data_IF_657272458335
#
_entry.id   IF_657272458335
#
_cell.length_a   1.000
_cell.length_b   1.000
_cell.length_c   1.000
_cell.angle_alpha   90.00
_cell.angle_beta   90.00
_cell.angle_gamma   90.00
#
_symmetry.space_group_name_H-M   'P 1'
#
loop_
_entity.id
_entity.type
_entity.pdbx_description
1 polymer ?
#
# COMPACT_ATOMS: atom_id res chain seq x y z
N UNK A 1 1.12 -39.02 18.24
CA UNK A 1 1.11 -38.47 18.97
C UNK A 1 1.83 -36.81 19.31
N UNK A 2 3.15 -36.69 19.03
CA UNK A 2 3.81 -35.25 18.44
C UNK A 2 3.26 -33.91 18.05
N UNK A 3 3.16 -34.97 16.34
CA UNK A 3 2.68 -34.20 15.41
C UNK A 3 1.34 -33.65 15.15
N UNK A 4 0.47 -34.40 15.88
CA UNK A 4 -0.90 -33.95 15.88
C UNK A 4 -1.11 -33.36 16.70
N UNK A 5 -0.66 -33.26 18.21
CA UNK A 5 -1.08 -32.09 18.84
C UNK A 5 -0.40 -30.60 18.64
N UNK A 6 0.34 -30.89 17.51
CA UNK A 6 1.25 -29.35 16.52
C UNK A 6 0.19 -29.14 15.64
N UNK A 7 -0.21 -29.57 14.59
CA UNK A 7 -1.15 -29.39 13.85
C UNK A 7 -1.98 -28.92 14.43
N UNK A 8 -2.82 -29.65 15.43
CA UNK A 8 -4.08 -28.80 16.07
C UNK A 8 -3.83 -27.75 16.78
N UNK A 9 -2.85 -27.71 17.52
CA UNK A 9 -2.57 -26.08 17.68
C UNK A 9 -2.28 -25.21 17.06
N UNK A 10 -1.97 -25.49 15.78
CA UNK A 10 -1.49 -24.58 14.76
C UNK A 10 -2.69 -24.02 13.95
N UNK A 11 -3.73 -24.94 13.74
CA UNK A 11 -5.28 -25.25 12.93
C UNK A 11 -5.88 -23.88 14.29
N UNK A 12 -5.78 -24.47 15.41
CA UNK A 12 -6.67 -23.60 16.30
C UNK A 12 -6.15 -22.13 16.15
N UNK A 13 -4.92 -21.63 16.06
CA UNK A 13 -3.94 -19.94 16.79
C UNK A 13 -4.55 -19.73 15.39
N UNK A 14 -4.50 -20.53 13.99
CA UNK A 14 -5.46 -19.96 12.92
C UNK A 14 -6.55 -19.48 13.06
N UNK A 15 -7.50 -19.96 13.74
CA UNK A 15 -9.24 -19.94 13.79
C UNK A 15 -8.92 -18.38 14.57
N UNK A 16 -8.66 -18.81 15.56
CA UNK A 16 -8.13 -17.50 16.59
C UNK A 16 -7.96 -16.26 16.15
N UNK A 17 -6.93 -15.81 15.30
CA UNK A 17 -6.49 -14.81 14.08
C UNK A 17 -7.55 -14.64 12.56
N UNK A 18 -8.25 -15.72 12.36
CA UNK A 18 -9.73 -15.45 11.62
C UNK A 18 -10.82 -14.93 12.26
N UNK A 19 -11.24 -15.00 13.64
CA UNK A 19 -11.43 -14.43 14.18
C UNK A 19 -11.57 -13.02 14.88
N UNK A 20 -10.04 -12.39 15.20
CA UNK A 20 -10.19 -10.90 14.77
C UNK A 20 -10.43 -10.77 13.61
N UNK A 21 -9.89 -10.84 12.55
CA UNK A 21 -9.99 -10.23 11.09
C UNK A 21 -11.32 -10.07 11.29
N UNK A 22 -12.25 -11.02 11.72
CA UNK A 22 -13.63 -10.97 11.20
C UNK A 22 -14.14 -10.16 12.19
N UNK A 23 -13.81 -9.17 13.38
CA UNK A 23 -13.93 -8.56 14.35
C UNK A 23 -13.75 -7.27 13.81
N UNK A 24 -12.52 -7.04 13.14
CA UNK A 24 -11.95 -6.10 12.53
C UNK A 24 -13.24 -5.81 11.21
N UNK A 25 -13.07 -6.54 10.44
CA UNK A 25 -14.26 -6.28 9.12
C UNK A 25 -15.63 -5.70 9.88
N UNK A 26 -16.07 -6.54 10.73
CA UNK A 26 -17.34 -5.97 11.58
C UNK A 26 -17.46 -5.13 11.88
N UNK A 27 -16.50 -4.24 12.53
CA UNK A 27 -15.96 -2.85 12.98
C UNK A 27 -16.36 -1.93 11.77
N UNK A 28 -15.66 -1.80 10.88
CA UNK A 28 -15.23 -1.57 9.24
C UNK A 28 -16.81 -1.68 8.65
N UNK A 29 -17.53 -2.70 8.75
CA UNK A 29 -19.38 -2.80 8.55
C UNK A 29 -19.67 -2.10 8.82
N UNK A 30 -20.18 -2.56 10.12
CA UNK A 30 -20.92 -1.34 11.23
C UNK A 30 -20.77 0.18 11.46
N UNK A 31 -19.76 0.34 11.41
CA UNK A 31 -18.86 2.09 11.25
C UNK A 31 -19.49 2.96 12.43
N UNK A 32 -20.00 2.14 13.70
CA UNK A 32 -20.68 2.89 14.87
C UNK A 32 -19.64 3.26 15.35
N UNK A 33 -19.61 4.72 15.78
CA UNK A 33 -18.61 5.73 16.58
C UNK A 33 -18.96 5.42 17.96
N UNK A 34 -19.86 5.36 18.44
CA UNK A 34 -20.16 4.92 19.53
C UNK A 34 -19.42 3.94 20.64
N UNK A 35 -18.71 2.61 19.74
CA UNK A 35 -18.57 1.62 19.52
C UNK A 35 -16.91 1.75 19.78
N UNK A 36 -16.27 2.97 19.46
CA UNK A 36 -14.84 2.64 19.12
C UNK A 36 -13.67 2.23 19.75
N UNK A 37 -13.69 3.24 20.81
CA UNK A 37 -13.37 2.63 21.86
C UNK A 37 -13.07 1.03 22.59
N UNK A 38 -14.14 0.90 22.33
CA UNK A 38 -14.11 -0.64 22.72
C UNK A 38 -13.64 -1.62 21.56
N UNK A 39 -14.14 -1.29 20.34
CA UNK A 39 -13.24 -2.01 19.18
C UNK A 39 -11.62 -1.67 19.51
N UNK A 40 -11.05 -0.81 19.14
CA UNK A 40 -9.40 -0.27 19.48
C UNK A 40 -8.93 -0.83 20.69
N UNK A 41 -9.76 -0.86 21.97
CA UNK A 41 -9.02 -1.71 22.82
C UNK A 41 -9.09 -3.08 22.72
N UNK A 42 -10.30 -3.69 21.95
CA UNK A 42 -10.29 -5.24 21.81
C UNK A 42 -9.23 -5.54 21.07
N UNK A 43 -8.87 -4.68 20.00
CA UNK A 43 -8.51 -5.45 18.62
C UNK A 43 -6.64 -4.72 18.81
N UNK A 44 -6.75 -3.59 19.10
CA UNK A 44 -4.92 -3.40 18.82
C UNK A 44 -4.12 -3.17 20.23
N UNK A 45 -2.88 -3.20 19.90
CA UNK A 45 -1.83 -2.97 21.16
C UNK A 45 -2.32 -1.36 21.81
N UNK A 46 -1.51 -1.34 22.61
CA UNK A 46 -1.28 0.13 23.40
C UNK A 46 -0.70 0.90 22.63
N UNK A 47 0.68 0.03 22.01
CA UNK A 47 1.90 0.80 21.14
C UNK A 47 1.84 0.31 19.98
N UNK A 48 0.39 0.00 19.31
CA UNK A 48 0.07 -0.04 17.84
C UNK A 48 0.58 0.85 17.28
N UNK A 49 1.15 0.79 16.04
CA UNK A 49 1.51 1.47 14.67
C UNK A 49 0.46 0.85 13.31
N UNK A 50 0.34 2.11 13.10
CA UNK A 50 -0.79 1.22 11.86
C UNK A 50 -0.57 2.78 10.99
N UNK A 51 -0.31 1.93 9.50
CA UNK A 51 -0.09 3.12 8.59
C UNK A 51 -0.88 3.09 7.38
N UNK A 52 -1.63 4.44 7.11
CA UNK A 52 -3.23 4.58 6.55
C UNK A 52 -2.24 4.22 4.90
N UNK A 53 -3.21 4.75 3.99
CA UNK A 53 -2.58 4.73 2.71
C UNK A 53 -1.98 5.97 2.23
N UNK A 54 -2.37 7.51 2.68
CA UNK A 54 -1.72 8.28 2.69
C UNK A 54 0.21 8.60 2.66
N UNK A 55 0.54 9.56 2.39
CA UNK A 55 2.36 9.69 2.81
C UNK A 55 2.48 10.56 4.34
N UNK A 56 1.54 11.21 4.93
CA UNK A 56 1.40 11.40 6.37
C UNK A 56 0.51 10.86 7.07
N UNK A 57 -0.25 9.55 6.62
CA UNK A 57 -0.87 8.68 7.22
C UNK A 57 -0.24 7.77 8.49
N UNK A 58 0.87 7.79 8.78
CA UNK A 58 0.96 7.52 10.08
C UNK A 58 0.38 7.40 11.82
N UNK A 59 0.24 6.41 12.01
CA UNK A 59 -0.92 6.80 13.34
C UNK A 59 -0.28 5.51 14.83
N UNK A 60 -0.02 6.11 15.61
CA UNK A 60 0.98 5.47 16.89
C UNK A 60 0.23 5.58 18.14
N UNK A 61 0.23 4.43 18.92
CA UNK A 61 -0.75 4.13 20.01
C UNK A 61 -2.11 4.40 19.68
N UNK A 62 -2.75 3.94 20.89
CA UNK A 62 -4.19 3.62 20.67
C UNK A 62 -5.00 4.89 20.60
N UNK A 63 -4.87 5.96 21.00
CA UNK A 63 -5.08 6.97 20.75
C UNK A 63 -5.54 7.66 19.35
N UNK A 64 -4.50 7.92 18.64
CA UNK A 64 -3.93 7.74 16.93
C UNK A 64 -4.86 6.85 16.46
N UNK A 65 -4.61 6.07 16.30
CA UNK A 65 -5.66 4.41 15.63
C UNK A 65 -6.61 4.50 16.11
N UNK A 66 -7.60 5.57 17.08
CA UNK A 66 -8.45 5.65 17.52
C UNK A 66 -9.17 6.89 16.42
N UNK A 67 -8.54 7.33 16.74
CA UNK A 67 -8.46 8.62 15.42
C UNK A 67 -8.96 8.85 13.86
N UNK A 68 -7.38 7.69 13.36
CA UNK A 68 -7.81 7.19 12.62
C UNK A 68 -9.24 5.89 12.02
N UNK A 69 -9.36 5.29 12.78
CA UNK A 69 -10.43 4.45 12.72
C UNK A 69 -12.34 5.21 12.71
N UNK A 70 -11.85 6.51 13.74
CA UNK A 70 -12.76 7.68 13.40
C UNK A 70 -13.02 8.21 11.90
N UNK A 71 -12.08 8.58 11.96
CA UNK A 71 -12.52 8.77 10.20
C UNK A 71 -12.48 8.34 9.00
N UNK A 72 -12.20 7.09 9.13
CA UNK A 72 -11.97 5.91 8.25
C UNK A 72 -13.61 5.39 8.08
N UNK A 73 -14.45 5.31 9.08
CA UNK A 73 -15.69 5.15 9.34
C UNK A 73 -16.67 6.12 9.12
N UNK A 74 -16.24 7.27 9.20
CA UNK A 74 -17.28 8.86 8.52
C UNK A 74 -16.80 9.01 7.44
N UNK A 75 -15.95 8.37 6.57
CA UNK A 75 -15.15 9.31 5.39
C UNK A 75 -15.07 8.10 4.57
N UNK A 76 -14.18 7.23 4.96
CA UNK A 76 -13.80 5.81 3.77
C UNK A 76 -15.20 4.85 3.49
N UNK A 77 -14.75 4.56 2.47
CA UNK A 77 -15.57 3.66 1.53
C UNK A 77 -15.87 2.33 2.45
N UNK A 78 -16.79 1.27 1.88
CA UNK A 78 -16.96 0.22 2.48
C UNK A 78 -16.29 -0.81 2.34
N UNK A 79 -15.00 -1.00 3.45
CA UNK A 79 -14.22 -2.11 3.38
C UNK A 79 -14.89 -3.10 3.00
N UNK A 80 -13.82 -4.06 2.31
CA UNK A 80 -14.60 -5.64 2.52
C UNK A 80 -12.75 -6.64 2.48
N UNK A 81 -12.26 -7.20 3.61
CA UNK A 81 -11.30 -8.02 3.51
C UNK A 81 -11.42 -9.34 3.09
N UNK A 82 -10.64 -10.26 2.15
CA UNK A 82 -11.02 -11.25 1.90
C UNK A 82 -10.44 -12.17 3.30
N UNK A 83 -11.80 -13.55 3.99
CA UNK A 83 -11.72 -13.69 4.83
C UNK A 83 -11.05 -15.00 5.08
N UNK A 84 -11.31 -15.71 3.38
CA UNK A 84 -10.62 -17.01 2.91
C UNK A 84 -9.62 -17.26 2.71
N UNK A 85 -9.00 -16.16 1.97
CA UNK A 85 -7.50 -16.39 1.12
C UNK A 85 -6.57 -15.46 2.18
N UNK A 86 -6.90 -15.46 3.58
CA UNK A 86 -5.77 -14.74 4.33
C UNK A 86 -4.60 -15.38 4.72
N UNK A 87 -3.29 -14.97 3.91
CA UNK A 87 -1.84 -15.51 4.16
C UNK A 87 -1.82 -15.24 5.66
N UNK A 88 -1.80 -16.44 6.92
CA UNK A 88 -1.43 -16.40 7.94
C UNK A 88 -0.13 -17.02 8.28
N UNK A 89 0.98 -16.28 8.85
CA UNK A 89 2.23 -17.56 9.72
C UNK A 89 2.18 -16.66 10.81
N UNK A 90 2.84 -17.86 11.94
CA UNK A 90 3.04 -17.36 12.93
C UNK A 90 4.33 -18.23 13.51
N UNK A 91 5.23 -17.46 14.79
CA UNK A 91 5.93 -17.82 15.00
C UNK A 91 6.16 -17.89 17.23
N UNK A 92 5.24 -18.90 17.86
CA UNK A 92 5.29 -18.48 19.31
C UNK A 92 3.58 -17.30 19.66
N UNK A 93 3.67 -16.69 20.10
CA UNK A 93 3.09 -15.22 20.21
C UNK A 93 2.83 -14.18 19.22
N UNK A 94 3.43 -14.64 18.48
CA UNK A 94 3.60 -13.41 17.41
C UNK A 94 2.98 -14.22 16.11
N UNK A 95 2.01 -13.55 15.27
CA UNK A 95 1.34 -13.81 13.87
C UNK A 95 1.69 -12.58 13.15
N UNK A 96 1.88 -13.03 12.14
CA UNK A 96 1.82 -11.89 10.96
C UNK A 96 0.36 -12.30 9.80
N UNK A 97 0.15 -11.34 9.47
CA UNK A 97 -1.46 -11.83 8.26
C UNK A 97 -1.07 -10.79 7.22
N UNK A 98 -1.40 -11.01 6.23
CA UNK A 98 -1.30 -10.28 4.88
C UNK A 98 -3.01 -10.93 3.91
N UNK A 99 -3.66 -9.66 3.44
CA UNK A 99 -4.95 -10.65 2.96
C UNK A 99 -4.85 -9.65 1.75
N UNK A 100 -5.97 -9.47 0.66
CA UNK A 100 -6.92 -8.83 -0.39
C UNK A 100 -7.97 -7.98 0.21
N UNK A 101 -8.27 -7.47 -0.43
CA UNK A 101 -9.32 -6.78 -0.37
C UNK A 101 -9.89 -5.74 -0.83
N UNK A 102 -11.24 -5.22 -0.87
CA UNK A 102 -11.65 -3.87 -1.87
C UNK A 102 -12.12 -2.52 -0.58
N UNK A 103 -12.11 -1.54 -1.50
CA UNK A 103 -12.71 -0.57 -1.03
C UNK A 103 -13.56 0.38 -1.97
N UNK A 104 -14.70 0.25 -1.39
CA UNK A 104 -16.08 0.47 -2.78
C UNK A 104 -16.68 1.89 -2.04
N UNK A 105 -16.49 2.40 -3.20
CA UNK A 105 -16.76 4.13 -3.64
C UNK A 105 -17.86 4.03 -4.29
N UNK A 106 -19.32 5.33 -4.08
CA UNK A 106 -20.18 5.75 -4.74
C UNK A 106 -19.86 6.88 -5.15
N UNK A 107 -19.73 6.65 -6.60
CA UNK A 107 -19.50 8.53 -7.30
C UNK A 107 -20.52 8.99 -8.00
N UNK A 108 -21.22 9.70 -7.38
CA UNK A 108 -22.77 10.21 -8.10
C UNK A 108 -22.43 11.86 -9.03
N UNK A 109 -23.23 11.58 -9.81
CA UNK A 109 -23.56 12.76 -10.93
C UNK A 109 -24.63 13.91 -10.57
N UNK A 110 -24.01 14.84 -9.80
CA UNK A 110 -24.80 15.96 -8.58
C UNK A 110 -23.74 17.39 -9.46
N UNK A 111 -24.64 18.32 -9.06
CA UNK A 111 -23.92 19.46 -9.05
C UNK A 111 -22.74 20.03 -7.89
N UNK A 112 -23.08 19.76 -6.88
CA UNK A 112 -21.95 19.73 -5.80
C UNK A 112 -20.83 18.85 -6.29
N UNK A 113 -20.65 17.45 -6.61
CA UNK A 113 -19.40 17.04 -7.09
C UNK A 113 -18.66 18.09 -8.02
N UNK A 114 -19.54 18.56 -9.47
CA UNK A 114 -18.95 19.24 -10.17
C UNK A 114 -17.89 20.67 -9.76
N UNK A 115 -19.28 20.78 -8.83
CA UNK A 115 -18.66 22.42 -8.48
C UNK A 115 -17.58 22.45 -7.34
N UNK A 116 -17.13 20.61 -6.75
CA UNK A 116 -15.70 20.31 -5.83
C UNK A 116 -15.18 20.47 -6.84
N UNK A 117 -15.07 19.76 -8.43
CA UNK A 117 -13.97 19.70 -8.56
C UNK A 117 -13.56 20.85 -9.79
N UNK A 118 -14.12 21.89 -9.78
CA UNK A 118 -13.85 23.21 -10.18
C UNK A 118 -13.35 24.31 -8.93
N UNK A 119 -13.68 23.90 -8.04
CA UNK A 119 -12.88 24.16 -6.70
C UNK A 119 -11.65 23.62 -6.60
N UNK A 120 -11.02 22.54 -6.87
CA UNK A 120 -10.13 22.22 -6.64
C UNK A 120 -9.24 22.36 -8.22
N UNK A 121 -9.71 22.64 -8.78
CA UNK A 121 -8.98 23.13 -10.36
C UNK A 121 -8.85 24.84 -10.21
N UNK A 122 -9.51 25.64 -9.61
CA UNK A 122 -9.59 27.12 -9.51
C UNK A 122 -8.00 26.83 -8.36
N UNK A 123 -8.29 26.31 -7.04
CA UNK A 123 -6.61 26.08 -6.06
C UNK A 123 -5.56 25.53 -7.07
N UNK A 124 -5.63 24.88 -7.69
CA UNK A 124 -4.55 24.23 -8.96
C UNK A 124 -4.26 25.34 -9.80
N UNK A 125 -5.07 26.19 -10.17
CA UNK A 125 -4.74 27.64 -10.82
C UNK A 125 -3.78 28.38 -9.88
N UNK A 126 -4.03 28.65 -9.03
CA UNK A 126 -3.67 29.46 -7.79
C UNK A 126 -2.21 29.01 -7.13
N UNK A 127 -1.92 27.77 -7.29
CA UNK A 127 -0.86 27.56 -7.04
C UNK A 127 0.38 27.85 -6.96
N UNK A 128 1.00 28.42 -6.48
CA UNK A 128 2.47 29.09 -7.05
C UNK A 128 3.25 28.84 -7.08
N UNK A 129 3.91 27.07 -6.90
CA UNK A 129 5.12 26.52 -6.42
C UNK A 129 5.35 25.71 -7.93
N UNK A 130 3.87 25.78 -8.45
CA UNK A 130 4.29 24.65 -9.82
C UNK A 130 4.16 25.62 -11.37
N UNK A 131 4.79 24.79 -11.85
CA UNK A 131 4.64 25.41 -13.50
C UNK A 131 3.79 25.69 -14.25
N UNK A 132 3.26 26.56 -15.27
CA UNK A 132 2.26 26.57 -15.88
C UNK A 132 2.10 25.40 -16.64
N UNK A 133 2.97 24.38 -17.13
CA UNK A 133 2.60 23.03 -18.22
C UNK A 133 2.08 21.98 -16.90
N UNK A 134 3.03 22.37 -15.52
CA UNK A 134 2.42 21.50 -15.04
C UNK A 134 0.85 21.23 -14.12
N UNK A 135 0.69 22.93 -13.79
CA UNK A 135 -0.99 22.54 -13.50
C UNK A 135 -1.80 22.73 -15.23
N UNK A 136 -1.68 22.97 -16.28
CA UNK A 136 -2.34 22.42 -17.27
C UNK A 136 -2.58 20.95 -17.18
N UNK A 137 -1.42 20.36 -17.04
CA UNK A 137 -1.50 18.69 -17.49
C UNK A 137 -1.96 17.77 -16.26
N UNK A 138 -1.83 18.82 -15.29
CA UNK A 138 -2.15 18.07 -14.61
C UNK A 138 -3.82 18.10 -13.79
N UNK A 139 -4.56 19.21 -14.47
CA UNK A 139 -5.85 19.79 -14.48
C UNK A 139 -6.59 18.74 -15.60
N UNK A 140 -5.76 18.27 -16.68
CA UNK A 140 -6.23 17.65 -18.01
C UNK A 140 -6.01 16.19 -17.36
N UNK A 141 -5.45 15.71 -16.59
CA UNK A 141 -5.32 14.02 -15.82
C UNK A 141 -6.76 13.99 -15.11
N UNK A 142 -6.83 15.29 -14.23
CA UNK A 142 -7.95 15.66 -13.32
C UNK A 142 -9.59 14.95 -14.06
N UNK A 143 -9.23 16.22 -15.20
CA UNK A 143 -10.61 16.47 -15.86
C UNK A 143 -10.85 15.00 -17.27
N UNK A 144 -9.74 14.43 -17.62
CA UNK A 144 -10.08 12.86 -17.88
C UNK A 144 -10.83 11.55 -17.08
N UNK A 145 -10.75 11.76 -15.82
CA UNK A 145 -10.92 10.73 -14.99
C UNK A 145 -12.88 11.15 -14.60
N UNK A 146 -12.42 12.44 -14.46
CA UNK A 146 -14.18 13.30 -13.83
C UNK A 146 -14.82 13.39 -14.83
N UNK A 147 -14.36 13.45 -16.60
CA UNK A 147 -15.39 14.06 -17.08
C UNK A 147 -15.51 12.76 -18.30
N UNK A 148 -15.75 11.67 -17.65
CA UNK A 148 -16.55 10.95 -19.01
C UNK A 148 -17.70 10.42 -18.96
N UNK A 149 -18.51 10.04 -20.39
CA UNK A 149 -19.73 9.65 -20.44
C UNK A 149 -20.29 8.70 -18.97
N UNK A 150 -21.72 9.57 -18.58
CA UNK A 150 -22.24 8.95 -17.65
C UNK A 150 -23.91 7.99 -18.10
N UNK A 151 -24.28 7.07 -17.76
CA UNK A 151 -25.64 6.52 -18.76
C UNK A 151 -26.51 6.68 -17.16
N UNK A 152 -25.42 6.20 -16.48
CA UNK A 152 -26.62 6.02 -14.70
C UNK A 152 -26.03 7.24 -13.80
N UNK A 153 -27.05 7.72 -12.89
CA UNK A 153 -26.47 8.98 -12.29
C UNK A 153 -25.81 8.06 -11.11
N UNK A 154 -25.36 6.91 -10.80
CA UNK A 154 -24.88 6.75 -9.76
C UNK A 154 -23.75 5.88 -9.84
N UNK A 155 -22.66 5.41 -9.42
CA UNK A 155 -21.46 4.47 -10.59
C UNK A 155 -20.73 3.86 -8.97
N UNK A 156 -20.91 2.34 -8.58
CA UNK A 156 -19.96 1.64 -8.00
C UNK A 156 -18.96 1.48 -7.86
N UNK A 157 -17.66 1.98 -7.19
CA UNK A 157 -16.12 1.06 -7.82
C UNK A 157 -16.00 0.37 -6.99
N UNK A 158 -15.25 -0.84 -7.14
CA UNK A 158 -14.49 -1.67 -6.05
C UNK A 158 -13.11 -1.09 -6.36
N UNK A 159 -12.55 -0.77 -5.19
CA UNK A 159 -10.74 -0.42 -5.64
C UNK A 159 -10.25 -1.83 -4.94
N UNK A 160 -9.31 -2.28 -5.24
CA UNK A 160 -8.36 -2.79 -4.77
C UNK A 160 -7.70 -2.12 -3.51
N UNK A 161 -7.85 -3.43 -2.58
CA UNK A 161 -7.30 -2.99 -0.93
C UNK A 161 -5.91 -4.14 -0.68
N UNK A 162 -5.40 -3.88 0.30
CA UNK A 162 -4.00 -4.78 0.69
C UNK A 162 -3.71 -4.36 2.00
N UNK A 163 -4.15 -5.31 3.18
CA UNK A 163 -3.99 -5.65 4.37
C UNK A 163 -2.78 -6.63 4.94
N UNK A 164 -2.14 -6.06 5.43
CA UNK A 164 -0.90 -6.80 6.11
C UNK A 164 -0.42 -6.33 7.66
N UNK A 165 -0.68 -7.01 8.44
CA UNK A 165 -0.07 -7.23 9.78
C UNK A 165 0.64 -7.94 10.78
N UNK A 166 0.89 -7.12 11.79
CA UNK A 166 1.56 -8.03 13.19
C UNK A 166 0.57 -8.37 14.11
N UNK A 167 0.13 -9.28 14.75
CA UNK A 167 -0.31 -9.52 15.84
C UNK A 167 0.40 -10.30 16.86
N UNK A 168 0.20 -9.83 18.14
CA UNK A 168 0.88 -9.98 19.31
C UNK A 168 -0.28 -11.41 20.16
N UNK A 169 0.31 -11.85 20.77
CA UNK A 169 -0.92 -13.05 21.62
C UNK A 169 -0.80 -11.99 23.52
N UNK A 170 -1.58 -11.18 23.95
CA UNK A 170 -1.55 -10.64 24.72
C UNK A 170 -2.51 -11.19 26.05
N UNK A 171 -2.10 -11.64 26.87
CA UNK A 171 -3.36 -12.20 27.84
C UNK A 171 -4.27 -13.32 27.00
N UNK A 172 -3.42 -13.93 26.43
CA UNK A 172 -3.94 -15.25 25.99
C UNK A 172 -4.77 -15.25 24.44
N UNK A 173 -5.01 -13.26 24.45
CA UNK A 173 -5.93 -12.51 23.25
C UNK A 173 -4.58 -12.49 21.87
N UNK A 174 -4.90 -12.05 20.71
CA UNK A 174 -4.67 -11.56 19.38
C UNK A 174 -4.84 -10.35 19.52
N UNK A 175 -3.93 -9.57 19.44
CA UNK A 175 -3.95 -7.78 19.26
C UNK A 175 -3.01 -7.89 17.78
N UNK A 176 -3.89 -6.53 17.26
CA UNK A 176 -2.71 -5.54 16.21
C UNK A 176 -1.38 -5.05 17.38
N UNK A 177 -0.66 -5.41 16.58
CA UNK A 177 0.91 -4.52 16.94
C UNK A 177 1.10 -3.49 16.01
N UNK A 178 1.26 -4.27 14.43
CA UNK A 178 0.95 -3.31 13.21
C UNK A 178 -0.13 -3.91 12.19
N UNK A 179 -0.54 -2.51 11.37
CA UNK A 179 -1.00 -2.64 10.47
C UNK A 179 -0.86 -1.74 9.19
N UNK A 180 -0.63 -2.12 7.76
CA UNK A 180 -0.32 -1.52 6.87
C UNK A 180 -1.26 -1.41 5.91
N UNK A 181 -1.96 -0.42 5.36
CA UNK A 181 -3.09 -0.31 4.71
C UNK A 181 -2.72 -0.14 2.74
N UNK A 182 -2.61 -0.70 2.07
CA UNK A 182 -2.42 0.15 0.68
C UNK A 182 -3.26 -0.14 -0.50
N UNK A 183 -3.33 0.73 -1.34
CA UNK A 183 -3.91 0.67 -2.28
C UNK A 183 -3.36 0.31 -3.50
N UNK A 184 -3.06 -0.80 -4.60
CA UNK A 184 -2.11 -0.69 -5.20
C UNK A 184 -2.05 0.30 -6.21
N UNK A 185 -1.26 0.75 -7.34
CA UNK A 185 -0.73 1.78 -7.51
C UNK A 185 -1.80 1.47 -9.28
N UNK A 186 -1.85 2.66 -9.32
CA UNK A 186 -2.31 3.07 -10.86
C UNK A 186 -0.88 3.08 -11.89
N UNK A 187 -1.18 3.32 -12.48
CA UNK A 187 -0.11 3.40 -14.09
C UNK A 187 0.78 4.06 -13.11
N UNK A 188 0.90 5.31 -12.59
CA UNK A 188 2.02 6.17 -11.60
C UNK A 188 1.38 6.28 -10.46
N UNK A 189 2.46 6.35 -9.54
CA UNK A 189 2.09 7.16 -8.08
C UNK A 189 1.28 8.26 -7.99
N UNK A 190 0.70 8.98 -6.70
CA UNK A 190 0.25 9.73 -6.71
C UNK A 190 0.65 11.09 -6.54
N UNK A 191 2.29 10.75 -5.80
CA UNK A 191 3.33 11.38 -5.41
C UNK A 191 4.27 11.36 -6.23
N UNK A 192 4.73 12.69 -6.17
CA UNK A 192 6.48 12.82 -6.99
C UNK A 192 7.13 13.81 -5.90
N UNK A 193 8.55 13.33 -5.34
CA UNK A 193 8.66 15.24 -5.21
C UNK A 193 9.26 15.88 -6.09
N UNK A 194 9.01 15.99 -7.07
CA UNK A 194 8.99 17.15 -8.26
C UNK A 194 8.06 17.34 -8.15
N UNK A 195 6.99 17.08 -7.75
CA UNK A 195 5.76 17.64 -8.58
C UNK A 195 5.05 18.55 -7.45
N UNK A 196 5.23 18.79 -5.99
CA UNK A 196 4.83 19.46 -4.71
C UNK A 196 5.86 19.63 -3.89
N UNK A 197 5.76 20.71 -3.28
CA UNK A 197 6.61 21.19 -2.08
C UNK A 197 5.68 20.11 -0.63
N UNK A 198 4.03 20.15 -1.04
CA UNK A 198 3.35 19.78 -0.24
C UNK A 198 3.04 17.93 0.36
N UNK A 199 4.04 17.35 -1.05
CA UNK A 199 4.05 15.96 -0.87
C UNK A 199 5.79 15.99 -0.03
N UNK A 200 6.54 16.41 -0.03
CA UNK A 200 7.83 16.58 0.74
C UNK A 200 7.53 17.58 2.54
N UNK A 201 6.59 17.90 2.39
CA UNK A 201 5.75 18.56 3.92
C UNK A 201 5.36 17.24 4.69
N UNK A 202 4.78 16.37 3.79
CA UNK A 202 3.45 15.97 4.42
C UNK A 202 4.74 14.18 4.81
N UNK A 203 5.91 14.43 3.76
CA UNK A 203 6.64 13.19 4.27
C UNK A 203 7.75 13.22 5.04
N UNK A 204 8.04 15.03 5.30
CA UNK A 204 8.50 15.29 6.58
C UNK A 204 8.19 14.98 7.77
N UNK A 205 6.81 15.72 7.32
CA UNK A 205 5.83 15.21 9.00
C UNK A 205 5.57 13.81 9.42
N UNK A 206 5.39 12.78 8.63
CA UNK A 206 5.74 11.42 9.06
C UNK A 206 7.40 11.41 9.79
N UNK A 207 7.87 11.64 9.57
CA UNK A 207 9.65 11.71 9.75
C UNK A 207 9.29 11.92 11.89
N UNK A 208 8.73 13.10 11.54
CA UNK A 208 9.34 13.67 12.76
C UNK A 208 7.71 13.27 13.68
N UNK A 209 6.85 12.73 12.97
CA UNK A 209 5.89 11.29 13.88
C UNK A 209 7.00 10.11 14.53
N UNK A 210 7.89 9.72 13.67
CA UNK A 210 8.46 8.66 13.93
C UNK A 210 9.47 8.94 14.91
N UNK A 211 9.76 10.56 15.47
CA UNK A 211 10.63 11.13 16.53
C UNK A 211 10.05 10.83 17.90
N UNK A 212 8.56 10.69 17.89
CA UNK A 212 7.95 10.87 18.79
C UNK A 212 7.81 9.30 19.45
N UNK A 213 8.47 7.85 18.64
CA UNK A 213 8.00 6.97 18.54
C UNK A 213 9.13 6.53 19.74
N UNK A 214 8.84 5.88 21.40
CA UNK A 214 9.97 5.83 22.24
C UNK A 214 10.38 4.09 22.05
N UNK A 215 9.47 3.40 21.99
CA UNK A 215 9.30 1.96 21.62
C UNK A 215 10.54 1.77 20.45
N UNK A 216 10.73 2.44 20.10
CA UNK A 216 12.07 1.97 18.64
C UNK A 216 12.65 0.96 19.16
N UNK A 217 13.06 -0.56 18.65
CA UNK A 217 14.01 -1.51 18.94
C UNK A 217 14.95 -1.78 17.97
N UNK A 218 15.35 -0.74 17.24
CA UNK A 218 16.34 -0.92 15.77
C UNK A 218 17.82 -1.28 16.49
N UNK A 219 17.84 -2.19 15.70
CA UNK A 219 19.42 -3.09 16.29
C UNK A 219 20.04 -2.50 15.29
N UNK A 220 21.61 -3.21 15.34
CA UNK A 220 22.77 -2.59 14.15
C UNK A 220 22.97 -4.17 13.17
N UNK A 221 22.11 -5.14 13.46
CA UNK A 221 21.72 -6.29 12.79
C UNK A 221 20.92 -6.14 11.79
N UNK A 222 19.36 -5.26 12.15
CA UNK A 222 18.59 -5.41 11.44
C UNK A 222 18.94 -4.12 11.02
N UNK A 223 19.62 -2.82 11.12
CA UNK A 223 20.48 -2.00 10.13
C UNK A 223 20.83 -2.04 9.35
N UNK A 224 21.57 -3.12 9.40
CA UNK A 224 22.44 -3.57 9.02
C UNK A 224 22.08 -4.02 7.26
N UNK A 225 21.23 -5.68 7.61
CA UNK A 225 20.25 -6.13 7.05
C UNK A 225 19.60 -5.41 5.87
N UNK A 226 18.63 -4.60 6.56
CA UNK A 226 17.93 -3.62 5.31
C UNK A 226 19.01 -2.73 4.59
N UNK A 227 20.05 -1.92 4.81
CA UNK A 227 20.98 -1.37 4.37
C UNK A 227 22.02 -2.30 3.06
N UNK A 228 22.11 -3.67 3.69
CA UNK A 228 22.73 -4.39 2.63
C UNK A 228 21.69 -5.00 1.54
N UNK A 229 20.48 -5.14 1.79
CA UNK A 229 19.43 -5.48 0.89
C UNK A 229 18.89 -4.10 0.11
N UNK A 230 19.08 -2.91 0.18
CA UNK A 230 19.06 -1.58 -0.77
C UNK A 230 19.83 -2.05 -1.60
N UNK A 231 21.55 -1.92 -0.59
CA UNK A 231 22.18 -2.01 -1.73
C UNK A 231 22.60 -3.36 -2.55
N UNK A 232 22.56 -4.30 -2.26
CA UNK A 232 22.42 -6.03 -3.22
C UNK A 232 21.87 -6.40 -3.81
N UNK A 233 20.05 -5.93 -3.50
CA UNK A 233 19.27 -6.65 -4.32
C UNK A 233 19.02 -5.72 -4.94
N UNK A 234 18.43 -4.02 -5.00
CA UNK A 234 17.58 -3.37 -5.53
C UNK A 234 18.42 -2.86 -6.32
N UNK A 235 18.02 -2.45 -7.72
CA UNK A 235 19.18 -1.97 -8.96
C UNK A 235 20.15 -3.04 -9.56
N UNK A 236 19.74 -4.23 -9.20
CA UNK A 236 20.43 -5.42 -9.85
C UNK A 236 20.07 -6.13 -11.03
N UNK A 237 20.34 -5.87 -12.34
CA UNK A 237 20.25 -6.86 -13.61
C UNK A 237 20.18 -8.70 -13.05
N UNK A 238 21.00 -8.88 -12.45
CA UNK A 238 21.74 -10.36 -12.17
C UNK A 238 20.97 -10.75 -11.11
N UNK A 239 20.23 -11.55 -10.49
CA UNK A 239 20.19 -11.92 -9.54
C UNK A 239 19.90 -13.26 -9.19
N UNK A 240 20.79 -13.89 -8.15
CA UNK A 240 21.13 -15.51 -8.46
C UNK A 240 20.05 -16.04 -6.88
N UNK A 241 19.57 -17.30 -7.39
CA UNK A 241 18.98 -17.99 -6.03
C UNK A 241 19.58 -17.76 -4.44
N UNK A 242 21.06 -17.98 -4.74
CA UNK A 242 21.86 -17.74 -3.66
C UNK A 242 21.87 -16.09 -3.17
N UNK A 243 21.61 -15.32 -3.96
CA UNK A 243 21.98 -13.99 -3.14
C UNK A 243 20.60 -14.01 -2.72
N UNK A 244 19.47 -14.53 -3.13
CA UNK A 244 17.81 -14.19 -2.29
C UNK A 244 17.57 -14.91 -1.18
N UNK A 245 18.34 -16.33 -1.12
CA UNK A 245 18.71 -17.08 0.50
C UNK A 245 19.60 -16.38 1.26
N UNK A 246 19.98 -15.33 0.94
CA UNK A 246 20.76 -14.11 2.19
C UNK A 246 19.93 -13.83 2.83
N UNK A 247 18.67 -13.05 1.93
CA UNK A 247 18.03 -12.13 2.59
C UNK A 247 16.31 -12.60 2.63
N UNK A 248 16.21 -13.98 2.08
CA UNK A 248 14.56 -14.14 2.17
C UNK A 248 14.67 -16.12 3.30
N UNK A 249 13.83 -16.09 3.88
CA UNK A 249 13.46 -17.56 4.81
C UNK A 249 12.86 -18.45 3.61
N UNK A 250 14.11 -19.43 2.72
CA UNK A 250 13.96 -20.47 2.07
C UNK A 250 12.58 -21.41 2.47
N UNK A 251 12.82 -21.65 3.37
CA UNK A 251 12.13 -23.05 4.20
C UNK A 251 10.28 -22.59 3.95
N UNK A 252 10.15 -21.50 4.18
CA UNK A 252 8.74 -20.99 4.70
C UNK A 252 7.76 -19.69 4.05
N UNK A 253 7.97 -20.00 2.52
CA UNK A 253 7.23 -19.47 1.83
C UNK A 253 7.77 -17.98 1.86
N UNK A 254 8.79 -17.72 1.70
CA UNK A 254 8.41 -16.09 1.88
C UNK A 254 8.14 -15.34 0.80
N UNK A 255 7.68 -13.87 1.04
CA UNK A 255 6.91 -13.61 0.27
C UNK A 255 6.86 -11.91 0.07
N UNK A 256 6.69 -11.30 -0.86
CA UNK A 256 6.48 -9.66 -1.13
C UNK A 256 4.97 -9.31 -1.89
N UNK A 257 4.46 -8.59 -1.19
CA UNK A 257 3.66 -7.48 -1.92
C UNK A 257 3.53 -6.68 -2.17
N UNK A 258 3.81 -6.14 -3.45
CA UNK A 258 4.39 -5.51 -4.36
C UNK A 258 3.12 -3.89 -4.24
N UNK A 259 4.25 -3.27 -4.97
CA UNK A 259 3.32 -1.69 -5.53
C UNK A 259 1.98 -2.10 -6.28
N UNK A 260 2.26 -2.73 -7.18
CA UNK A 260 1.08 -3.31 -7.72
C UNK A 260 -0.14 -4.37 -7.35
N UNK A 261 -1.00 -4.64 -7.87
CA UNK A 261 -2.02 -5.37 -7.82
C UNK A 261 -1.60 -7.44 -7.28
N UNK A 262 0.06 -7.61 -7.24
CA UNK A 262 0.54 -8.67 -7.20
C UNK A 262 1.29 -9.06 -5.94
N UNK A 263 1.93 -10.19 -5.93
CA UNK A 263 2.34 -11.22 -4.78
C UNK A 263 3.31 -12.14 -5.57
N UNK A 264 4.53 -11.90 -4.89
CA UNK A 264 5.61 -12.74 -5.50
C UNK A 264 5.85 -13.78 -4.51
N UNK A 265 5.57 -14.66 -4.29
CA UNK A 265 5.56 -16.02 -3.16
C UNK A 265 6.69 -16.89 -4.22
N UNK A 266 7.50 -17.24 -2.81
CA UNK A 266 8.92 -17.96 -3.24
C UNK A 266 9.77 -17.44 -4.02
N UNK A 267 11.10 -17.93 -3.95
CA UNK A 267 12.33 -17.46 -4.33
C UNK A 267 12.31 -17.50 -6.15
N UNK A 268 12.02 -17.92 -6.44
CA UNK A 268 11.75 -18.12 -7.74
C UNK A 268 10.95 -16.53 -8.35
N UNK A 269 9.78 -16.26 -7.93
CA UNK A 269 9.08 -14.92 -7.89
C UNK A 269 9.96 -13.73 -7.42
N UNK A 270 10.18 -13.92 -6.17
CA UNK A 270 11.02 -12.95 -5.38
C UNK A 270 11.94 -12.97 -6.25
N UNK A 271 12.77 -13.08 -7.17
CA UNK A 271 13.98 -13.08 -7.82
C UNK A 271 13.94 -12.53 -8.93
N UNK A 272 12.68 -13.02 -9.63
CA UNK A 272 12.19 -11.83 -11.06
C UNK A 272 11.75 -11.03 -10.81
N UNK A 273 10.88 -10.62 -9.42
CA UNK A 273 10.74 -9.31 -9.36
C UNK A 273 11.76 -7.84 -8.89
N UNK A 274 12.53 -8.63 -8.44
CA UNK A 274 13.69 -7.94 -8.46
C UNK A 274 14.39 -7.62 -9.77
N UNK A 275 14.70 -8.73 -10.43
CA UNK A 275 15.54 -8.83 -11.82
C UNK A 275 14.54 -7.57 -12.73
N UNK A 276 13.61 -7.68 -12.91
CA UNK A 276 12.66 -7.00 -13.92
C UNK A 276 12.94 -5.41 -13.31
N UNK A 277 12.64 -5.00 -11.73
CA UNK A 277 12.81 -3.84 -11.20
C UNK A 277 14.06 -3.01 -11.34
N UNK A 278 14.95 -3.59 -12.06
CA UNK A 278 16.32 -3.17 -11.65
C UNK A 278 16.93 -1.88 -12.07
N UNK A 279 15.91 -0.70 -12.66
CA UNK A 279 16.20 0.50 -13.30
C UNK A 279 16.08 1.57 -11.89
N UNK A 280 15.73 1.07 -10.51
CA UNK A 280 15.18 1.90 -9.73
C UNK A 280 15.96 1.67 -8.57
N UNK A 281 16.79 2.86 -8.25
CA UNK A 281 17.56 2.87 -6.74
C UNK A 281 16.33 3.14 -5.49
N UNK A 282 16.35 2.06 -4.59
CA UNK A 282 15.85 2.62 -3.29
C UNK A 282 16.66 3.05 -2.33
N UNK A 283 16.23 4.04 -1.90
CA UNK A 283 16.88 4.42 -0.51
C UNK A 283 16.15 4.78 0.68
N UNK A 284 16.09 3.54 1.64
CA UNK A 284 15.40 3.55 3.31
C UNK A 284 15.80 4.84 4.10
N UNK A 285 14.85 5.23 4.43
CA UNK A 285 15.06 5.91 6.12
C UNK A 285 15.04 5.37 7.42
N UNK A 286 16.34 4.76 7.69
CA UNK A 286 16.89 4.00 8.67
C UNK A 286 16.67 4.91 9.90
N UNK A 287 16.96 6.45 9.71
CA UNK A 287 16.71 6.67 11.06
C UNK A 287 15.36 7.26 11.89
N UNK A 288 14.32 7.11 10.86
CA UNK A 288 13.20 7.14 11.06
C UNK A 288 12.55 6.37 10.45
N UNK A 289 12.68 4.92 10.87
CA UNK A 289 12.19 3.31 10.75
C UNK A 289 11.98 3.19 12.00
N UNK A 290 10.46 2.44 12.37
CA UNK A 290 9.60 2.27 13.80
C UNK A 290 10.25 0.32 13.51
N UNK A 291 10.93 -0.04 14.68
CA UNK A 291 10.76 -1.19 14.67
C UNK A 291 10.80 -1.84 16.00
N UNK A 292 10.08 -3.20 15.84
CA UNK A 292 9.38 -3.74 16.71
C UNK A 292 10.06 -5.24 17.09
N UNK A 293 10.45 -5.55 18.08
CA UNK A 293 11.07 -7.12 18.44
C UNK A 293 10.05 -8.01 19.50
N UNK A 294 9.42 -8.98 19.03
CA UNK A 294 9.16 -9.58 20.46
C UNK A 294 9.58 -11.43 20.20
N UNK A 295 10.13 -11.80 21.08
CA UNK A 295 11.17 -13.04 20.87
C UNK A 295 11.93 -13.36 19.68
N UNK A 296 11.74 -14.12 18.53
CA UNK A 296 12.49 -14.00 17.54
C UNK A 296 11.93 -13.21 16.21
N UNK A 297 10.94 -12.37 16.60
CA UNK A 297 10.12 -12.10 15.25
C UNK A 297 10.57 -10.49 15.38
N UNK A 298 11.00 -10.15 14.65
CA UNK A 298 11.01 -8.39 14.35
C UNK A 298 10.36 -8.06 13.30
N UNK A 299 9.30 -6.78 13.45
CA UNK A 299 8.48 -6.45 12.41
C UNK A 299 9.30 -4.70 12.10
N UNK A 300 9.31 -4.71 10.75
CA UNK A 300 10.20 -2.76 10.43
C UNK A 300 8.57 -2.03 9.91
N UNK A 301 8.51 -1.13 10.08
CA UNK A 301 7.63 -0.38 9.54
C UNK A 301 9.13 0.74 8.69
N UNK A 302 9.38 1.54 7.35
CA UNK A 302 10.08 2.47 7.16
C UNK A 302 9.30 3.23 6.08
N UNK A 303 9.84 4.27 6.08
CA UNK A 303 9.43 4.96 4.57
C UNK A 303 11.48 5.46 3.86
N UNK A 304 11.06 5.63 2.43
CA UNK A 304 12.47 5.47 1.86
C UNK A 304 11.33 6.62 0.43
N UNK A 305 12.56 6.22 -0.51
CA UNK A 305 12.90 7.17 -1.70
C UNK A 305 12.98 5.95 -2.85
N UNK A 306 12.45 6.08 -3.75
CA UNK A 306 12.42 5.09 -4.72
C UNK A 306 12.66 6.36 -5.76
N UNK A 307 12.90 6.18 -7.06
CA UNK A 307 14.02 6.65 -7.46
C UNK A 307 14.22 6.08 -8.90
N UNK A 308 13.99 6.82 -10.14
CA UNK A 308 14.22 6.42 -11.28
C UNK A 308 14.79 7.72 -12.08
N UNK A 309 15.49 7.47 -13.51
CA UNK A 309 15.48 8.68 -14.44
C UNK A 309 14.51 7.59 -15.73
N UNK A 310 13.54 8.54 -16.33
CA UNK A 310 12.83 8.68 -17.31
C UNK A 310 12.89 9.33 -18.44
N UNK A 311 13.14 9.09 -19.49
CA UNK A 311 13.32 10.50 -20.99
C UNK A 311 11.50 10.46 -21.29
N UNK A 312 11.36 11.55 -21.66
CA UNK A 312 9.99 11.86 -22.61
C UNK A 312 9.55 10.63 -23.66
N UNK A 313 10.71 10.41 -24.29
CA UNK A 313 10.73 9.02 -25.51
C UNK A 313 10.22 8.13 -24.72
N UNK A 314 10.49 7.74 -23.92
CA UNK A 314 10.57 6.29 -22.99
C UNK A 314 9.32 5.71 -22.17
N UNK A 315 8.84 7.03 -21.61
CA UNK A 315 7.81 7.45 -21.30
C UNK A 315 6.50 7.45 -22.29
N UNK A 316 6.68 7.76 -23.25
CA UNK A 316 5.67 7.95 -24.52
C UNK A 316 5.77 6.63 -25.15
N UNK A 317 7.09 5.61 -25.73
CA UNK A 317 6.80 4.51 -26.22
C UNK A 317 6.74 3.35 -25.00
N UNK A 318 6.50 3.48 -24.45
CA UNK A 318 5.42 2.56 -22.83
C UNK A 318 4.26 3.11 -22.96
N UNK A 319 3.89 3.99 -22.59
CA UNK A 319 2.65 4.09 -22.93
C UNK A 319 1.59 3.85 -24.01
N UNK A 320 2.66 3.93 -25.56
CA UNK A 320 1.99 3.10 -26.57
C UNK A 320 2.45 1.86 -26.91
N UNK A 321 3.01 1.47 -26.22
CA UNK A 321 3.02 -0.36 -25.65
C UNK A 321 1.62 -0.72 -25.15
N UNK A 322 1.91 -0.39 -24.25
CA UNK A 322 0.30 -0.48 -22.99
C UNK A 322 -1.23 -0.23 -23.71
N UNK A 323 -1.05 0.63 -24.57
CA UNK A 323 -2.28 1.16 -26.12
C UNK A 323 -2.40 0.26 -26.38
N UNK A 324 -0.92 -0.77 -27.32
CA UNK A 324 -1.25 -1.47 -28.29
C UNK A 324 -1.74 -2.66 -27.58
N UNK A 325 -1.31 -3.47 -26.30
CA UNK A 325 -2.23 -4.22 -25.75
C UNK A 325 -3.54 -4.03 -25.02
N UNK A 326 -4.22 -2.49 -24.98
CA UNK A 326 -5.50 -2.33 -24.50
C UNK A 326 -6.26 -2.90 -25.90
N UNK A 327 -5.95 -2.59 -27.11
CA UNK A 327 -6.87 -2.39 -28.45
C UNK A 327 -6.67 -3.81 -28.83
N UNK A 328 -5.96 -4.94 -28.19
CA UNK A 328 -6.00 -6.17 -28.30
C UNK A 328 -7.54 -6.60 -27.30
N UNK A 329 -7.79 -6.10 -26.30
CA UNK A 329 -8.14 -7.24 -25.17
C UNK A 329 -9.55 -6.99 -25.28
N UNK A 330 -10.47 -7.12 -24.34
CA UNK A 330 -11.65 -7.94 -24.54
C UNK A 330 -12.98 -6.74 -24.07
N UNK A 331 -12.51 -5.59 -23.94
CA UNK A 331 -13.12 -4.68 -22.80
C UNK A 331 -13.56 -3.95 -24.36
N UNK A 332 -15.34 -3.29 -23.38
CA UNK A 332 -15.93 -2.28 -25.00
C UNK A 332 -15.01 -1.32 -25.38
N UNK A 333 -15.41 -1.15 -26.61
CA UNK A 333 -14.92 0.22 -27.43
C UNK A 333 -14.77 1.92 -26.62
N UNK A 334 -15.98 1.50 -25.88
CA UNK A 334 -15.94 3.11 -25.39
C UNK A 334 -15.13 2.79 -23.79
N UNK A 335 -14.88 1.57 -23.04
CA UNK A 335 -14.02 1.52 -21.79
C UNK A 335 -12.53 1.38 -22.43
N UNK A 336 -12.41 1.15 -23.88
CA UNK A 336 -10.95 1.38 -24.54
C UNK A 336 -10.50 3.09 -24.50
N UNK A 337 -11.95 3.74 -25.37
CA UNK A 337 -11.34 5.08 -25.27
C UNK A 337 -11.07 5.82 -23.98
N UNK A 338 -11.50 5.88 -23.01
CA UNK A 338 -11.57 6.20 -21.66
C UNK A 338 -10.35 6.04 -21.15
N UNK A 339 -9.73 4.58 -21.43
CA UNK A 339 -8.69 4.29 -21.08
C UNK A 339 -7.53 4.51 -21.32
N UNK A 340 -7.43 4.74 -22.90
CA UNK A 340 -6.60 5.42 -23.84
C UNK A 340 -6.28 6.96 -23.39
N UNK A 341 -7.37 7.44 -23.39
CA UNK A 341 -7.43 9.19 -22.88
C UNK A 341 -7.04 9.24 -21.15
N UNK A 342 -7.36 8.65 -20.52
CA UNK A 342 -6.23 8.48 -19.30
C UNK A 342 -5.10 8.16 -19.29
N UNK A 343 -4.40 7.49 -19.91
CA UNK A 343 -3.28 7.19 -20.47
C UNK A 343 -2.42 8.14 -20.47
N UNK A 344 -2.99 8.81 -21.90
CA UNK A 344 -2.26 10.40 -22.44
C UNK A 344 -2.48 11.21 -21.26
N UNK A 345 -3.48 11.35 -20.99
CA UNK A 345 -3.37 12.40 -19.80
C UNK A 345 -2.46 12.49 -18.35
N UNK A 346 -2.09 10.86 -18.06
CA UNK A 346 -1.16 10.68 -17.23
C UNK A 346 0.10 10.70 -17.56
N UNK A 347 0.74 10.63 -19.15
CA UNK A 347 1.89 10.23 -19.49
C UNK A 347 1.96 12.02 -19.58
N UNK A 348 1.41 12.87 -20.19
CA UNK A 348 1.52 14.36 -20.15
C UNK A 348 1.88 14.93 -18.56
N UNK A 349 1.17 14.46 -17.94
CA UNK A 349 1.10 14.76 -16.84
C UNK A 349 2.65 13.95 -15.89
N UNK A 350 3.03 13.54 -16.25
CA UNK A 350 4.70 12.72 -15.94
C UNK A 350 5.37 13.45 -16.45
N UNK A 351 5.60 13.51 -17.62
CA UNK A 351 6.70 14.66 -18.91
C UNK A 351 6.78 16.04 -18.37
N UNK A 352 5.22 16.55 -17.54
CA UNK A 352 5.69 18.00 -17.49
C UNK A 352 6.41 18.31 -16.34
N UNK A 353 6.70 17.12 -15.84
CA UNK A 353 7.58 17.88 -14.49
C UNK A 353 9.20 17.29 -14.48
N UNK A 354 9.79 16.61 -15.84
CA UNK A 354 11.00 16.44 -16.32
C UNK A 354 11.07 14.45 -15.81
N UNK A 355 12.66 14.52 -16.20
CA UNK A 355 13.42 13.26 -16.21
C UNK A 355 13.58 12.42 -14.97
N UNK A 356 13.36 13.14 -13.97
CA UNK A 356 13.70 12.50 -12.46
C UNK A 356 12.78 12.21 -11.54
N UNK A 357 12.38 10.93 -11.50
CA UNK A 357 11.03 10.30 -10.80
C UNK A 357 11.32 10.24 -9.19
N UNK A 358 11.67 10.84 -8.19
CA UNK A 358 11.21 10.05 -7.12
C UNK A 358 10.19 10.31 -6.44
N UNK A 359 10.06 8.99 -6.30
CA UNK A 359 8.67 8.63 -5.47
C UNK A 359 8.99 8.44 -3.66
N UNK A 360 8.28 8.97 -3.02
CA UNK A 360 8.03 8.25 -1.39
C UNK A 360 7.67 6.86 -1.32
N UNK A 361 8.20 6.21 -1.14
CA UNK A 361 7.96 4.49 -0.78
C UNK A 361 7.83 4.20 0.24
N UNK A 362 6.82 3.43 0.54
CA UNK A 362 6.56 2.53 2.01
C UNK A 362 6.57 1.71 2.39
N UNK A 363 7.74 0.70 3.35
CA UNK A 363 8.39 -0.54 3.60
C UNK A 363 7.23 -1.02 4.70
N UNK A 364 6.58 -2.07 5.47
CA UNK A 364 6.27 -2.94 6.52
C UNK A 364 6.94 -4.41 5.67
N UNK A 365 7.67 -5.18 6.86
CA UNK A 365 8.61 -6.25 6.86
C UNK A 365 8.33 -6.81 8.12
N UNK A 366 8.72 -8.39 8.00
CA UNK A 366 8.81 -9.08 9.13
C UNK A 366 10.20 -9.58 8.55
N UNK A 367 10.70 -10.00 9.98
CA UNK A 367 11.87 -10.82 9.67
C UNK A 367 12.06 -11.61 10.84
N UNK A 368 13.04 -12.76 10.50
CA UNK A 368 12.53 -13.74 12.08
C UNK A 368 14.28 -14.29 11.94
N UNK A 369 14.39 -14.19 13.53
CA UNK A 369 15.74 -15.04 13.97
C UNK A 369 15.98 -16.03 13.04
N UNK A 370 17.50 -16.57 12.28
CA UNK A 370 17.13 -17.42 11.27
C UNK A 370 18.84 -18.23 11.59
N UNK A 371 19.39 -18.92 11.52
CA UNK A 371 20.60 -19.32 12.05
C UNK A 371 21.82 -18.28 12.47
N UNK A 372 20.74 -17.45 13.76
CA UNK A 372 21.90 -16.54 14.59
C UNK A 372 21.80 -15.00 13.50
N UNK A 373 21.16 -14.74 12.15
CA UNK A 373 21.00 -13.90 11.35
C UNK A 373 19.42 -13.66 11.00
N UNK A 374 19.72 -11.91 11.42
CA UNK A 374 18.01 -11.63 11.06
C UNK A 374 17.81 -11.92 9.06
N UNK A 375 17.14 -12.28 9.00
CA UNK A 375 16.42 -12.61 7.62
C UNK A 375 14.26 -12.04 7.24
N UNK A 376 14.13 -11.67 5.97
CA UNK A 376 12.97 -11.93 5.35
C UNK A 376 12.56 -12.70 5.41
N UNK A 377 11.01 -12.52 5.76
CA UNK A 377 9.85 -13.78 5.48
C UNK A 377 8.39 -13.13 4.82
N UNK A 378 8.94 -11.80 4.97
CA UNK A 378 7.90 -11.13 4.33
C UNK A 378 7.98 -9.59 4.05
N UNK A 379 8.37 -8.70 2.49
CA UNK A 379 7.93 -7.32 2.60
C UNK A 379 6.74 -6.83 2.16
N UNK A 380 6.11 -5.41 2.16
CA UNK A 380 5.11 -5.18 2.02
C UNK A 380 5.35 -3.56 1.10
N UNK A 381 5.53 -3.62 0.20
CA UNK A 381 5.87 -2.22 -0.33
C UNK A 381 4.62 -1.51 -1.15
N UNK A 382 4.38 -0.13 -0.82
CA UNK A 382 2.97 0.21 -1.07
C UNK A 382 4.20 1.94 -1.63
N UNK A 383 3.04 2.32 -2.54
CA UNK A 383 3.16 4.51 -2.82
C UNK A 383 2.19 4.55 -2.28
N UNK A 384 2.13 5.84 -1.61
CA UNK A 384 1.36 6.74 -1.17
C UNK A 384 -0.05 6.58 -2.13
N UNK A 385 -0.91 6.67 -2.00
CA UNK A 385 -2.36 6.83 -1.87
C UNK A 385 -3.21 8.10 -1.37
N UNK A 386 -3.16 8.87 -2.24
CA UNK A 386 -4.18 10.14 -1.86
C UNK A 386 -5.34 10.26 -2.56
N UNK A 387 -5.46 10.50 -4.01
CA UNK A 387 -6.28 10.66 -4.80
C UNK A 387 -7.43 10.04 -5.18
N UNK A 388 -8.79 10.00 -4.26
CA UNK A 388 -10.01 8.69 -4.97
C UNK A 388 -10.79 9.13 -6.18
N UNK A 389 -10.34 8.65 -7.54
CA UNK A 389 -11.01 9.41 -8.53
C UNK A 389 -11.26 8.11 -9.50
N UNK A 390 -13.15 8.38 -9.82
CA UNK A 390 -13.37 7.38 -10.69
C UNK A 390 -12.58 6.50 -11.66
N UNK A 391 -12.68 5.56 -11.88
CA UNK A 391 -11.67 5.44 -13.23
C UNK A 391 -10.14 5.14 -12.81
N UNK A 392 -9.62 5.98 -11.80
CA UNK A 392 -7.99 6.04 -11.84
C UNK A 392 -7.66 4.66 -11.87
N UNK A 393 -7.98 3.45 -11.05
CA UNK A 393 -7.62 2.00 -11.10
C UNK A 393 -8.34 1.50 -12.49
N UNK A 394 -8.11 0.45 -12.44
CA UNK A 394 -8.56 -0.45 -13.63
C UNK A 394 -10.02 -1.16 -12.62
N UNK A 395 -10.89 -1.25 -12.26
CA UNK A 395 -11.74 -1.77 -11.51
C UNK A 395 -12.60 -3.05 -12.01
N UNK A 396 -12.92 -3.78 -11.41
CA UNK A 396 -13.41 -4.87 -11.84
C UNK A 396 -15.06 -4.36 -11.63
N UNK A 397 -15.36 -3.72 -12.52
CA UNK A 397 -17.27 -3.20 -12.45
C UNK A 397 -18.20 -4.05 -11.81
N UNK A 398 -18.82 -3.96 -11.00
CA UNK A 398 -20.10 -4.76 -10.49
C UNK A 398 -20.94 -5.11 -11.53
N UNK A 399 -20.77 -6.11 -12.11
CA UNK A 399 -21.58 -6.87 -13.15
C UNK A 399 -23.03 -6.65 -12.08
N UNK A 400 -23.91 -5.56 -12.87
CA UNK A 400 -25.17 -5.73 -11.83
C UNK A 400 -25.70 -7.41 -11.82
N UNK A 401 -26.07 -7.91 -11.18
CA UNK A 401 -26.52 -9.38 -11.45
C UNK A 401 -27.96 -9.04 -11.49
N UNK A 402 -28.02 -9.90 -13.03
CA UNK A 402 -29.29 -9.66 -13.16
C UNK A 402 -30.28 -9.99 -12.16
N UNK A 403 -31.37 -8.92 -11.20
CA UNK A 403 -32.07 -9.92 -10.87
C UNK A 403 -33.21 -10.85 -11.47
#
# INVERSE_FOLDING_TARGET
>A
MKNENTLQKTVDEKSEIIKILRKFQNGYTGKDIEKVDAFVEELFKDDACVLGTGTGELFLGLEQVKSLIIGDWKYWGDIKIDLENVYINNENTVAWVATTGNVKYTFENTQEKYESYLNFIKNKIEESEIKPKQKITFINWVLALAYHQRLEKKREYLWPLRLSGVLLKDDGKWKFANIHFSIPKANFPDERFENSKECIESYNNQNEMVEKYINNQMTIEIKTLLKSFEKEIVGQKNISKELISKYFVMENNPYIIRTENQWCIGVDQIKEFFAVNNDYILTLDLEHAIVSKHNKVTWVTACGKLKQTVTEEELYEKILGELGNLLQSDITSEEKLFVIHRSIAYALKESATGVDYTYPIRLTAVILEHMESPIFQQIHFSFPFQWIFEGKIDSFKLNKSET
#
